data_IF_758832810790
#
_entry.id   IF_758832810790
#
_cell.length_a   1.000
_cell.length_b   1.000
_cell.length_c   1.000
_cell.angle_alpha   90.00
_cell.angle_beta   90.00
_cell.angle_gamma   90.00
#
_symmetry.space_group_name_H-M   'P 1'
#
loop_
_entity.id
_entity.type
_entity.pdbx_description
1 polymer ?
#
# COMPACT_ATOMS: atom_id res chain seq x y z
N UNK A 1 -3.85 -17.83 4.78
CA UNK A 1 -2.85 -17.46 3.28
C UNK A 1 -3.95 -16.76 2.36
N UNK A 2 -3.44 -15.35 2.43
CA UNK A 2 -4.50 -14.29 1.81
C UNK A 2 -3.11 -13.55 0.29
N UNK A 3 -3.68 -13.27 -0.27
CA UNK A 3 -2.71 -12.55 -1.22
C UNK A 3 -2.77 -11.46 -1.35
N UNK A 4 -2.32 -10.14 -1.10
CA UNK A 4 -2.82 -8.53 -1.06
C UNK A 4 -2.30 -7.94 -2.25
N UNK A 5 -2.57 -7.25 -2.76
CA UNK A 5 -2.33 -6.22 -4.05
C UNK A 5 -2.25 -5.26 -3.38
N UNK A 6 -0.78 -4.53 -3.50
CA UNK A 6 -0.35 -3.12 -3.13
C UNK A 6 0.37 -2.14 -4.49
N UNK A 7 0.09 -1.16 -4.48
CA UNK A 7 0.93 -0.13 -5.29
C UNK A 7 1.63 1.19 -4.09
N UNK A 8 2.50 1.36 -4.78
CA UNK A 8 3.60 2.56 -4.39
C UNK A 8 2.46 3.79 -4.78
N UNK A 9 2.45 4.37 -4.17
CA UNK A 9 1.62 5.79 -4.68
C UNK A 9 2.72 6.79 -4.83
N UNK A 10 2.64 7.62 -5.60
CA UNK A 10 3.45 8.74 -6.45
C UNK A 10 5.21 8.27 -7.15
N UNK A 11 5.12 6.78 -7.28
CA UNK A 11 6.38 5.94 -7.93
C UNK A 11 5.91 6.04 -9.52
N UNK A 12 6.54 6.25 -10.30
CA UNK A 12 6.23 6.19 -11.74
C UNK A 12 6.74 4.64 -12.39
N UNK A 13 5.51 4.04 -13.04
CA UNK A 13 6.35 2.61 -13.70
C UNK A 13 6.24 1.83 -12.55
N UNK A 14 6.14 0.52 -12.60
CA UNK A 14 6.56 -0.95 -11.45
C UNK A 14 5.64 -0.34 -10.07
N UNK A 15 5.04 0.37 -10.01
CA UNK A 15 4.96 0.61 -8.32
C UNK A 15 3.82 -0.80 -7.99
N UNK A 16 3.52 -1.79 -8.82
CA UNK A 16 2.49 -2.30 -8.58
C UNK A 16 2.81 -3.78 -8.39
N UNK A 17 2.98 -4.53 -6.85
CA UNK A 17 3.35 -5.94 -6.49
C UNK A 17 2.13 -6.51 -5.55
N UNK A 18 2.67 -7.70 -4.81
CA UNK A 18 1.36 -8.74 -4.59
C UNK A 18 2.65 -9.20 -3.65
N UNK A 19 1.82 -9.23 -2.35
CA UNK A 19 2.04 -9.68 -1.11
C UNK A 19 1.60 -10.90 -0.63
N UNK A 20 2.06 -12.21 -0.27
CA UNK A 20 1.17 -13.39 0.68
C UNK A 20 1.43 -13.23 2.01
N UNK A 21 0.32 -13.16 3.21
CA UNK A 21 0.76 -13.39 4.16
C UNK A 21 -0.16 -14.19 4.72
N UNK A 22 -0.36 -14.57 6.28
CA UNK A 22 -1.41 -15.66 6.89
C UNK A 22 -2.67 -14.11 7.37
N UNK A 23 -3.83 -15.00 7.28
CA UNK A 23 -4.87 -14.00 7.67
C UNK A 23 -4.47 -13.60 9.10
N UNK A 24 -4.14 -14.38 9.92
CA UNK A 24 -3.64 -13.85 11.49
C UNK A 24 -2.62 -12.95 11.72
N UNK A 25 -2.03 -13.04 10.55
CA UNK A 25 -0.90 -12.11 10.91
C UNK A 25 -1.02 -10.40 10.54
N UNK A 26 -0.42 -9.45 11.48
CA UNK A 26 -0.85 -8.35 12.12
C UNK A 26 -0.41 -7.53 10.75
N UNK A 27 -0.78 -6.16 10.94
CA UNK A 27 -0.66 -5.12 9.77
C UNK A 27 1.14 -4.70 10.11
N UNK A 28 1.82 -4.90 11.37
CA UNK A 28 3.08 -5.11 11.24
C UNK A 28 3.97 -5.79 10.90
N UNK A 29 3.12 -7.14 10.47
CA UNK A 29 3.67 -8.61 9.80
C UNK A 29 3.39 -7.80 8.16
N UNK A 30 2.60 -7.43 7.75
CA UNK A 30 2.13 -7.35 6.53
C UNK A 30 2.90 -5.82 6.23
N UNK A 31 3.45 -4.56 6.58
CA UNK A 31 4.42 -3.82 6.38
C UNK A 31 6.06 -4.31 6.49
N UNK A 32 6.13 -5.17 7.14
CA UNK A 32 7.82 -6.38 7.01
C UNK A 32 7.79 -7.08 5.70
N UNK A 33 6.42 -7.82 5.13
CA UNK A 33 6.01 -8.82 4.11
C UNK A 33 6.71 -7.77 2.84
N UNK A 34 5.62 -6.40 3.06
CA UNK A 34 5.91 -5.39 2.30
C UNK A 34 7.24 -4.96 1.52
N UNK A 35 8.16 -4.68 2.53
CA UNK A 35 9.61 -4.40 2.75
C UNK A 35 10.55 -5.43 1.64
N UNK A 36 10.21 -6.70 2.38
CA UNK A 36 11.02 -7.80 1.85
C UNK A 36 10.47 -8.00 0.10
N UNK A 37 9.33 -8.13 0.13
CA UNK A 37 9.20 -8.04 -1.57
C UNK A 37 9.18 -6.79 -2.26
N UNK A 38 9.04 -5.82 -1.92
CA UNK A 38 9.84 -4.41 -2.45
C UNK A 38 10.91 -3.56 -2.10
N UNK A 39 11.91 -3.91 -3.00
CA UNK A 39 13.44 -3.16 -2.24
C UNK A 39 13.26 -1.52 -2.77
N UNK A 40 11.97 -0.87 -3.69
CA UNK A 40 11.83 0.41 -3.99
C UNK A 40 11.91 0.84 -2.72
N UNK A 41 11.27 0.31 -1.19
CA UNK A 41 10.90 0.46 -0.06
C UNK A 41 12.08 0.76 0.65
N UNK A 42 12.89 1.68 0.76
CA UNK A 42 14.03 1.91 1.07
C UNK A 42 14.10 2.20 2.70
N UNK A 43 13.41 2.71 3.43
CA UNK A 43 13.33 2.62 4.67
C UNK A 43 12.71 1.77 5.74
N UNK A 44 12.66 1.98 7.12
CA UNK A 44 12.05 1.12 8.14
C UNK A 44 10.83 0.54 7.76
N UNK A 45 10.59 -0.93 7.89
CA UNK A 45 9.44 -1.38 7.88
C UNK A 45 8.20 -0.94 8.71
N UNK A 46 8.47 -0.80 9.76
CA UNK A 46 7.93 0.55 11.07
C UNK A 46 7.40 1.59 10.63
N UNK A 47 8.48 2.28 9.51
CA UNK A 47 7.65 3.48 8.96
C UNK A 47 7.08 3.29 7.24
N UNK A 48 6.43 2.36 7.53
CA UNK A 48 6.01 2.23 5.99
C UNK A 48 4.44 2.24 6.64
N UNK A 49 4.16 3.72 5.76
CA UNK A 49 2.13 3.58 6.14
C UNK A 49 1.06 2.77 4.71
N UNK A 50 0.03 2.65 5.51
CA UNK A 50 -0.60 1.37 4.62
C UNK A 50 -1.96 2.05 4.74
N UNK A 51 -2.67 2.32 2.76
CA UNK A 51 -3.69 2.80 3.30
C UNK A 51 -4.65 2.12 2.50
N UNK A 52 -5.95 1.78 3.00
CA UNK A 52 -7.03 0.65 1.79
C UNK A 52 -7.25 1.41 0.68
N UNK A 53 -6.69 0.85 -0.69
CA UNK A 53 -7.09 0.81 -1.21
C UNK A 53 -8.54 1.41 -2.09
N UNK A 54 -9.13 0.89 -1.23
CA UNK A 54 -10.37 0.59 -1.53
C UNK A 54 -11.23 2.50 -0.97
N UNK A 55 -11.92 2.81 -1.86
CA UNK A 55 -12.53 4.17 -1.69
C UNK A 55 -13.79 4.11 -1.05
N UNK A 56 -14.45 5.22 -0.35
CA UNK A 56 -16.20 5.84 0.08
C UNK A 56 -17.14 4.52 -0.08
N UNK A 57 -17.15 4.43 -1.73
CA UNK A 57 -18.17 3.21 -2.34
C UNK A 57 -17.72 2.29 -2.59
N UNK A 58 -17.03 1.68 -2.03
CA UNK A 58 -16.60 0.34 -1.86
C UNK A 58 -15.71 -0.45 -3.58
N UNK A 59 -15.46 1.04 -4.29
CA UNK A 59 -14.47 0.53 -5.51
C UNK A 59 -13.27 0.38 -5.07
N UNK A 60 -12.72 -0.41 -5.54
CA UNK A 60 -11.45 -0.61 -5.31
C UNK A 60 -10.30 0.03 -6.86
N UNK A 61 -9.19 0.64 -6.10
CA UNK A 61 -8.04 1.25 -7.12
C UNK A 61 -7.39 0.56 -8.07
N UNK A 62 -8.01 0.58 -9.51
CA UNK A 62 -7.32 0.31 -10.22
C UNK A 62 -5.56 0.77 -10.45
N UNK A 63 -5.02 0.52 -11.79
CA UNK A 63 -3.80 0.71 -11.82
C UNK A 63 -3.99 2.24 -12.30
N UNK A 64 -4.81 2.77 -13.06
CA UNK A 64 -4.87 4.48 -13.66
C UNK A 64 -5.11 5.00 -12.48
N UNK A 65 -6.07 4.67 -11.70
CA UNK A 65 -6.35 5.29 -10.35
C UNK A 65 -4.97 5.42 -9.07
N UNK A 66 -4.62 4.55 -8.83
CA UNK A 66 -3.23 4.66 -7.79
C UNK A 66 -2.45 5.60 -8.46
N UNK A 67 -2.03 5.69 -9.92
CA UNK A 67 -0.92 6.51 -10.88
C UNK A 67 -1.66 8.08 -10.22
N UNK A 68 -3.02 7.98 -10.30
CA UNK A 68 -3.40 9.67 -10.04
C UNK A 68 -3.78 10.11 -9.21
N UNK A 69 -3.70 9.17 -7.65
CA UNK A 69 -3.51 9.39 -6.55
C UNK A 69 -2.98 10.90 -6.23
N UNK A 70 -3.62 12.02 -5.43
CA UNK A 70 -2.89 12.78 -4.96
C UNK A 70 -2.53 12.49 -3.58
N UNK A 71 -1.33 13.39 -3.51
CA UNK A 71 -0.94 13.37 -2.01
C UNK A 71 -0.34 14.61 -1.83
N UNK A 72 -0.78 14.47 -0.40
CA UNK A 72 -0.94 15.68 0.48
C UNK A 72 0.69 16.63 1.22
N UNK A 73 0.39 17.28 1.83
CA UNK A 73 2.35 17.70 2.03
C UNK A 73 2.46 16.82 3.23
N UNK A 74 2.33 15.66 3.87
CA UNK A 74 2.61 14.93 4.98
C UNK A 74 2.77 13.54 3.65
N UNK A 75 2.76 13.36 2.10
CA UNK A 75 3.02 12.17 1.53
C UNK A 75 2.07 11.36 2.17
N UNK A 76 0.44 11.63 2.12
CA UNK A 76 -0.84 11.01 2.79
C UNK A 76 -1.74 10.96 1.24
N UNK A 77 -2.11 9.68 1.06
CA UNK A 77 -3.18 9.78 -0.05
C UNK A 77 -4.67 10.59 0.52
N UNK A 78 -5.09 11.32 -0.08
CA UNK A 78 -6.20 11.98 0.21
C UNK A 78 -7.54 11.21 0.12
N UNK A 79 -8.50 10.88 0.95
CA UNK A 79 -10.12 10.12 1.26
C UNK A 79 -9.44 9.26 1.02
N UNK A 80 -8.12 8.51 1.87
CA UNK A 80 -8.30 6.97 1.60
C UNK A 80 -7.81 6.24 3.46
N UNK A 81 -8.34 5.29 4.03
CA UNK A 81 -8.36 5.53 5.53
C UNK A 81 -7.02 4.26 5.54
N UNK A 82 -6.45 4.76 6.60
CA UNK A 82 -5.13 4.43 7.44
C UNK A 82 -5.73 2.99 7.52
N UNK A 83 -4.42 1.79 7.43
CA UNK A 83 -4.32 1.10 7.91
C UNK A 83 -3.28 0.88 9.36
N UNK A 84 -4.12 0.57 10.87
CA UNK A 84 -3.45 0.66 11.65
C UNK A 84 -2.83 -0.62 11.88
#
# INVERSE_FOLDING_TARGET
>A
MVKLFCALVGAKGNAFFSVTIDASESVDDLKKAIKKENEDITCAARKVELFLARMGDNTWLDRSGAEAVTLDENGHPEGFAHMD
#
